data_IF_112763771938
#
_entry.id   IF_112763771938
#
_cell.length_a   1.000
_cell.length_b   1.000
_cell.length_c   1.000
_cell.angle_alpha   90.00
_cell.angle_beta   90.00
_cell.angle_gamma   90.00
#
_symmetry.space_group_name_H-M   'P 1'
#
loop_
_entity.id
_entity.type
_entity.pdbx_description
1 polymer ?
#
# COMPACT_ATOMS: atom_id res chain seq x y z
N UNK A 1 -14.64 8.39 2.45
CA UNK A 1 -15.92 9.13 1.61
C UNK A 1 -16.35 7.75 0.29
N UNK A 2 -17.43 7.54 0.54
CA UNK A 2 -17.81 6.19 -0.81
C UNK A 2 -18.49 7.45 -1.97
N UNK A 3 -17.67 7.23 -3.31
CA UNK A 3 -18.17 8.59 -3.81
C UNK A 3 -18.93 7.41 -4.71
N UNK A 4 -18.92 6.48 -4.39
CA UNK A 4 -20.45 5.60 -5.81
C UNK A 4 -20.27 4.47 -5.02
N UNK A 5 -21.49 3.43 -5.62
CA UNK A 5 -21.78 1.89 -4.63
C UNK A 5 -20.50 1.25 -4.94
N UNK A 6 -19.34 1.96 -5.66
CA UNK A 6 -18.09 0.68 -6.07
C UNK A 6 -16.67 1.55 -5.53
N UNK A 7 -17.25 2.43 -5.20
CA UNK A 7 -16.01 3.53 -5.14
C UNK A 7 -15.40 3.89 -3.82
N UNK A 8 -14.35 4.00 -2.94
CA UNK A 8 -13.76 3.82 -2.00
C UNK A 8 -13.09 5.17 -2.09
N UNK A 9 -13.12 6.28 -1.59
CA UNK A 9 -12.03 7.04 -1.88
C UNK A 9 -11.76 7.74 -0.20
N UNK A 10 -10.34 7.89 -0.26
CA UNK A 10 -9.82 8.31 1.51
C UNK A 10 -9.03 9.13 1.07
N UNK A 11 -9.21 10.44 1.00
CA UNK A 11 -8.60 11.95 1.26
C UNK A 11 -8.07 12.16 3.00
N UNK A 12 -6.23 12.33 2.80
CA UNK A 12 -5.72 12.61 3.96
C UNK A 12 -5.42 14.07 4.23
N UNK A 13 -5.09 14.86 4.94
CA UNK A 13 -4.44 16.21 5.03
C UNK A 13 -4.27 16.73 6.08
N UNK A 14 -2.90 17.17 6.16
CA UNK A 14 -2.44 18.14 7.43
C UNK A 14 -1.59 19.27 7.01
N UNK A 15 -1.63 20.05 8.14
CA UNK A 15 -0.95 21.44 8.32
C UNK A 15 -0.58 21.90 9.15
N UNK A 16 0.94 21.86 9.03
CA UNK A 16 1.94 22.12 9.85
C UNK A 16 1.33 23.60 10.80
N UNK A 17 1.26 23.97 11.88
CA UNK A 17 0.86 25.20 12.51
C UNK A 17 2.05 25.86 12.56
N UNK A 18 2.96 25.91 13.29
CA UNK A 18 4.29 26.45 14.01
C UNK A 18 5.76 26.39 13.23
N UNK A 19 5.85 25.14 12.76
CA UNK A 19 6.92 24.33 12.24
C UNK A 19 7.06 23.26 11.29
N UNK A 20 8.29 23.75 10.36
CA UNK A 20 8.31 22.67 9.50
C UNK A 20 8.31 20.85 10.34
N UNK A 21 7.39 20.29 9.48
CA UNK A 21 7.63 18.88 9.99
C UNK A 21 7.31 17.30 9.17
N UNK A 22 7.56 15.91 8.98
CA UNK A 22 7.91 15.56 8.26
C UNK A 22 6.06 14.42 8.03
N UNK A 23 5.25 14.13 7.42
CA UNK A 23 3.94 14.15 7.27
C UNK A 23 4.29 13.24 5.95
N UNK A 24 3.41 12.27 6.79
CA UNK A 24 3.69 10.72 5.92
C UNK A 24 2.12 9.72 5.68
N UNK A 25 1.24 9.94 5.37
CA UNK A 25 0.15 9.40 5.78
C UNK A 25 -0.42 8.37 5.31
N UNK A 26 -0.73 7.35 5.46
CA UNK A 26 -1.21 5.87 4.66
C UNK A 26 -2.51 5.73 5.45
N UNK A 27 -2.92 4.74 4.62
CA UNK A 27 -4.08 3.87 5.35
C UNK A 27 -3.78 2.04 5.80
N UNK A 28 -3.84 1.42 6.29
CA UNK A 28 -3.67 0.31 6.67
C UNK A 28 -4.54 -0.46 6.95
N UNK A 29 -5.13 -0.86 5.71
CA UNK A 29 -6.47 -1.83 6.00
C UNK A 29 -5.95 -2.81 5.01
N UNK A 30 -5.85 -4.24 5.67
CA UNK A 30 -5.77 -5.40 5.22
C UNK A 30 -6.88 -5.83 4.26
N UNK A 31 -6.58 -6.70 2.74
CA UNK A 31 -7.29 -6.99 2.08
C UNK A 31 -7.31 -8.17 1.88
N UNK A 32 -8.13 -9.26 1.79
CA UNK A 32 -8.50 -10.39 1.08
C UNK A 32 -9.62 -10.56 0.56
N UNK A 33 -9.12 -10.91 -0.86
CA UNK A 33 -10.55 -10.32 -2.21
C UNK A 33 -11.64 -11.69 -1.78
N UNK A 34 -10.85 -12.56 -1.33
CA UNK A 34 -11.60 -13.95 -1.23
C UNK A 34 -12.73 -14.08 -0.25
N UNK A 35 -12.36 -13.54 0.83
CA UNK A 35 -13.18 -13.04 1.84
C UNK A 35 -12.35 -12.47 3.50
N UNK A 36 -12.62 -12.34 4.23
CA UNK A 36 -11.71 -12.04 5.35
C UNK A 36 -11.35 -13.55 5.78
N UNK A 37 -12.26 -14.37 6.15
CA UNK A 37 -12.23 -16.12 6.00
C UNK A 37 -12.33 -16.61 4.89
N UNK A 38 -11.93 -16.64 3.75
CA UNK A 38 -11.48 -17.10 2.53
C UNK A 38 -9.44 -17.73 2.97
N UNK A 39 -9.00 -17.70 4.46
CA UNK A 39 -7.82 -18.65 3.97
C UNK A 39 -6.88 -17.42 3.64
N UNK A 40 -5.66 -18.20 3.15
CA UNK A 40 -4.43 -17.16 2.73
C UNK A 40 -4.72 -16.36 1.61
N UNK A 41 -3.64 -15.15 0.74
CA UNK A 41 -4.10 -14.90 -0.30
C UNK A 41 -3.35 -15.05 -1.34
N UNK A 42 -2.63 -16.33 -1.17
CA UNK A 42 -1.23 -16.81 -2.22
C UNK A 42 -1.95 -16.56 -3.36
N UNK A 43 -3.22 -17.61 -3.57
CA UNK A 43 -3.71 -17.49 -4.82
C UNK A 43 -4.30 -15.66 -5.70
N UNK A 44 -3.92 -14.99 -4.59
CA UNK A 44 -4.00 -13.50 -5.17
C UNK A 44 -3.27 -12.96 -6.52
N UNK A 45 -3.65 -12.72 -7.55
CA UNK A 45 -2.72 -12.20 -8.32
C UNK A 45 -2.82 -10.61 -8.10
N UNK A 46 -1.44 -9.74 -8.25
CA UNK A 46 -0.88 -8.37 -8.52
C UNK A 46 -0.86 -7.94 -9.74
N UNK A 47 -1.13 -6.46 -9.92
CA UNK A 47 0.01 -5.72 -10.92
C UNK A 47 0.06 -4.70 -10.42
N UNK A 48 1.41 -3.60 -9.73
CA UNK A 48 1.75 -3.05 -9.49
C UNK A 48 2.33 -2.20 -10.78
N UNK A 49 1.97 -0.75 -10.70
CA UNK A 49 2.88 -0.17 -12.16
C UNK A 49 4.03 0.89 -11.03
N UNK A 50 4.82 -0.10 -11.25
CA UNK A 50 6.41 0.48 -10.61
C UNK A 50 7.28 -0.16 -11.85
N UNK A 51 8.19 0.62 -12.30
CA UNK A 51 9.90 -0.03 -12.76
C UNK A 51 11.00 -0.03 -11.38
N UNK A 52 10.65 0.27 -10.59
CA UNK A 52 10.95 0.23 -9.51
C UNK A 52 10.74 -0.02 -8.10
N UNK A 53 11.82 -0.66 -7.22
CA UNK A 53 11.31 -0.95 -5.61
C UNK A 53 12.81 -0.46 -4.47
N UNK A 54 12.40 0.10 -3.29
CA UNK A 54 13.72 0.68 -2.31
C UNK A 54 14.20 -0.91 -1.79
N UNK A 55 15.20 -1.26 -1.97
CA UNK A 55 15.93 -2.48 -1.22
C UNK A 55 16.19 -2.04 -0.06
N UNK A 56 15.97 -2.72 1.43
CA UNK A 56 16.06 -2.29 2.36
C UNK A 56 17.05 -3.37 2.88
N UNK A 57 17.76 -2.75 4.23
CA UNK A 57 19.00 -3.59 4.62
C UNK A 57 18.11 -4.55 6.03
N UNK A 58 18.98 -5.15 6.91
CA UNK A 58 18.75 -6.39 7.59
C UNK A 58 17.56 -5.89 8.96
N UNK A 59 17.39 -4.78 8.83
CA UNK A 59 16.88 -3.47 9.94
C UNK A 59 15.51 -2.88 8.80
N UNK A 60 14.90 -3.32 8.01
CA UNK A 60 14.36 -3.19 6.80
C UNK A 60 13.74 -1.45 6.48
N UNK A 61 15.29 -1.24 6.83
CA UNK A 61 15.34 0.65 6.73
C UNK A 61 15.81 0.72 5.07
N UNK A 62 15.51 1.33 4.11
CA UNK A 62 15.59 1.69 3.01
C UNK A 62 16.84 1.96 3.21
N UNK A 63 18.34 1.41 1.80
CA UNK A 63 19.04 2.03 1.91
C UNK A 63 19.07 3.56 0.79
N UNK A 64 18.38 3.83 0.53
CA UNK A 64 18.12 5.26 -0.27
C UNK A 64 18.28 5.42 -1.85
N UNK A 65 18.14 4.15 -1.86
CA UNK A 65 18.27 3.62 -3.42
C UNK A 65 16.98 3.03 -4.36
N UNK A 66 16.74 3.08 -5.67
CA UNK A 66 16.08 2.56 -6.43
C UNK A 66 16.65 1.42 -7.06
N UNK A 67 16.41 0.10 -7.04
CA UNK A 67 16.74 -0.37 -7.29
C UNK A 67 14.99 -1.09 -8.86
N UNK A 68 15.55 -1.46 -9.74
CA UNK A 68 14.92 -2.22 -11.12
C UNK A 68 13.93 -3.43 -10.79
N UNK A 69 12.73 -3.21 -10.67
CA UNK A 69 12.20 -4.61 -10.55
C UNK A 69 11.64 -5.75 -11.54
N UNK A 70 12.36 -5.08 -12.95
CA UNK A 70 12.78 -6.15 -14.16
C UNK A 70 13.80 -7.14 -13.78
N UNK A 71 13.12 -8.42 -13.94
CA UNK A 71 14.19 -9.49 -13.81
C UNK A 71 14.21 -10.14 -12.46
N UNK A 72 13.54 -9.48 -11.44
CA UNK A 72 13.77 -9.72 -9.55
C UNK A 72 12.09 -10.60 -9.37
N UNK A 73 11.92 -10.94 -8.51
CA UNK A 73 10.87 -11.27 -7.52
C UNK A 73 9.77 -10.61 -7.68
N UNK A 74 10.49 -8.93 -7.44
CA UNK A 74 9.49 -7.60 -7.37
C UNK A 74 9.09 -7.44 -9.07
N UNK A 75 9.01 -7.85 -9.60
CA UNK A 75 8.45 -8.03 -11.04
C UNK A 75 7.05 -7.80 -11.22
N UNK A 76 6.47 -7.45 -10.47
CA UNK A 76 4.49 -7.18 -10.73
C UNK A 76 4.14 -6.23 -11.63
N UNK A 77 4.80 -6.36 -12.79
CA UNK A 77 4.56 -5.19 -14.07
C UNK A 77 3.33 -5.37 -15.01
N UNK A 78 3.65 -6.83 -15.00
CA UNK A 78 2.69 -7.77 -15.76
C UNK A 78 1.22 -8.10 -15.32
N UNK A 79 0.15 -7.45 -16.11
CA UNK A 79 -1.05 -7.66 -15.70
C UNK A 79 -1.05 -8.81 -15.57
N UNK A 80 -2.14 -9.59 -14.59
CA UNK A 80 -2.72 -11.28 -14.23
C UNK A 80 -3.76 -10.81 -15.12
N UNK A 81 -4.39 -12.21 -15.42
CA UNK A 81 -5.32 -12.48 -16.10
C UNK A 81 -6.60 -12.91 -15.24
N UNK A 82 -7.17 -11.51 -13.89
CA UNK A 82 -7.83 -11.73 -13.53
C UNK A 82 -7.49 -12.94 -12.22
N UNK A 83 -8.45 -13.09 -10.50
CA UNK A 83 -8.65 -13.94 -9.77
C UNK A 83 -10.12 -15.00 -10.33
N UNK A 84 -9.34 -16.06 -10.56
CA UNK A 84 -10.25 -16.79 -11.04
C UNK A 84 -11.20 -17.68 -10.14
N UNK A 85 -11.28 -17.47 -8.47
CA UNK A 85 -12.07 -18.16 -7.51
C UNK A 85 -13.12 -17.73 -7.10
N UNK A 86 -12.66 -15.78 -7.08
CA UNK A 86 -13.85 -15.41 -6.77
C UNK A 86 -14.56 -14.28 -7.52
N UNK A 87 -13.70 -13.69 -8.73
CA UNK A 87 -14.16 -13.16 -9.69
C UNK A 87 -13.90 -11.46 -9.47
N UNK A 88 -13.77 -11.33 -7.94
CA UNK A 88 -13.26 -10.02 -7.40
C UNK A 88 -12.05 -9.16 -8.14
N UNK A 89 -12.55 -8.04 -8.18
CA UNK A 89 -10.89 -7.14 -8.50
C UNK A 89 -10.85 -6.32 -8.03
N UNK A 90 -9.89 -5.63 -7.37
CA UNK A 90 -9.90 -4.24 -6.65
C UNK A 90 -8.30 -3.37 -7.41
N UNK A 91 -8.99 -2.20 -7.75
CA UNK A 91 -8.14 -1.46 -8.48
C UNK A 91 -7.58 0.04 -7.47
N UNK A 92 -6.86 0.41 -7.10
CA UNK A 92 -6.27 1.27 -6.41
C UNK A 92 -5.31 2.64 -7.62
N UNK A 93 -5.91 3.62 -6.95
CA UNK A 93 -5.61 4.79 -7.74
C UNK A 93 -4.94 5.95 -6.71
N UNK A 94 -3.63 6.78 -6.64
CA UNK A 94 -2.89 7.39 -5.50
C UNK A 94 -2.45 8.41 -6.27
N UNK A 95 -1.96 9.87 -5.57
CA UNK A 95 -1.30 10.81 -5.58
C UNK A 95 0.09 10.60 -5.22
N UNK A 96 0.35 9.54 -4.55
CA UNK A 96 1.65 9.41 -3.91
C UNK A 96 2.71 8.68 -4.75
N UNK A 97 3.93 9.01 -4.14
CA UNK A 97 4.93 8.45 -5.30
C UNK A 97 5.27 7.24 -5.00
N UNK A 98 4.88 6.36 -4.12
CA UNK A 98 5.39 4.77 -3.67
C UNK A 98 3.80 4.28 -3.32
N UNK A 99 4.30 2.97 -2.94
CA UNK A 99 3.02 1.69 -2.33
C UNK A 99 3.50 0.98 -1.38
N UNK A 100 3.66 0.78 -0.20
CA UNK A 100 3.93 -0.46 0.42
C UNK A 100 3.21 -1.42 0.01
N UNK A 101 3.45 -2.28 -0.29
CA UNK A 101 2.96 -3.84 -0.56
C UNK A 101 3.46 -4.88 0.81
N UNK A 102 2.20 -4.77 1.65
CA UNK A 102 2.90 -6.05 2.47
C UNK A 102 2.29 -7.11 2.71
N UNK A 103 2.64 -8.44 2.64
CA UNK A 103 1.59 -9.71 2.86
C UNK A 103 0.96 -9.74 4.00
N UNK A 104 0.82 -9.49 4.95
CA UNK A 104 0.44 -9.74 6.31
C UNK A 104 1.47 -10.92 6.85
N UNK A 105 2.65 -10.54 6.75
CA UNK A 105 3.72 -11.77 7.56
C UNK A 105 4.09 -12.15 8.77
N UNK A 106 3.40 -11.23 9.69
CA UNK A 106 3.60 -11.06 10.74
C UNK A 106 2.38 -11.32 11.57
N UNK A 107 1.66 -11.75 11.16
CA UNK A 107 0.03 -12.56 11.43
C UNK A 107 0.35 -13.41 12.16
N UNK A 108 0.04 -13.33 12.99
CA UNK A 108 0.17 -14.99 14.38
C UNK A 108 -1.17 -14.69 14.75
N UNK A 109 -2.09 -16.22 14.60
CA UNK A 109 -3.06 -15.94 15.45
C UNK A 109 -3.98 -14.78 15.57
N UNK A 110 -4.20 -14.14 14.96
CA UNK A 110 -4.54 -12.76 15.77
C UNK A 110 -6.66 -13.07 15.39
N UNK A 111 -7.45 -12.61 16.57
CA UNK A 111 -8.62 -13.04 16.48
C UNK A 111 -9.64 -11.96 15.88
N UNK A 112 -9.78 -12.40 14.44
CA UNK A 112 -11.25 -11.31 13.89
C UNK A 112 -12.61 -11.41 13.79
N UNK A 113 -12.70 -10.96 13.02
CA UNK A 113 -14.29 -11.21 13.02
C UNK A 113 -15.27 -12.05 12.92
N UNK A 114 -16.52 -12.43 13.17
CA UNK A 114 -16.69 -13.37 12.71
C UNK A 114 -16.59 -15.40 13.63
N UNK A 115 -15.36 -14.88 14.50
CA UNK A 115 -14.87 -15.83 15.27
C UNK A 115 -13.48 -16.68 14.17
N UNK A 116 -13.08 -16.01 13.14
CA UNK A 116 -11.96 -16.91 12.79
C UNK A 116 -10.74 -15.99 13.15
N UNK A 117 -9.68 -16.96 12.76
CA UNK A 117 -8.25 -16.54 12.98
C UNK A 117 -7.71 -15.99 12.19
N UNK A 118 -6.70 -14.71 11.95
CA UNK A 118 -6.23 -14.38 11.19
C UNK A 118 -4.48 -14.58 11.14
N UNK A 119 -4.00 -15.98 9.88
CA UNK A 119 -2.87 -15.97 10.35
C UNK A 119 -1.97 -15.61 8.93
N UNK A 120 -0.77 -15.79 9.34
CA UNK A 120 0.29 -15.26 7.91
C UNK A 120 -0.46 -15.61 6.93
N UNK A 121 -0.37 -14.59 5.71
CA UNK A 121 -0.79 -14.24 4.67
C UNK A 121 -2.05 -14.28 4.88
N UNK A 122 -3.15 -13.95 5.73
CA UNK A 122 -4.67 -13.89 5.65
C UNK A 122 -5.13 -12.69 5.11
N UNK A 123 -4.31 -11.77 4.52
CA UNK A 123 -4.26 -10.22 3.96
C UNK A 123 -3.06 -9.72 3.26
N UNK A 124 -3.64 -8.54 2.51
CA UNK A 124 -2.63 -7.95 1.79
C UNK A 124 -2.69 -6.25 2.46
N UNK A 125 -1.81 -5.32 2.29
CA UNK A 125 -1.79 -3.79 2.55
C UNK A 125 -1.59 -3.42 1.20
N UNK A 126 -2.00 -2.38 0.54
CA UNK A 126 -1.43 -1.36 -0.31
C UNK A 126 -1.48 -0.06 0.21
N UNK A 127 -0.20 0.16 1.30
CA UNK A 127 -0.31 1.47 1.36
C UNK A 127 0.61 2.39 0.88
N UNK A 128 -0.39 3.10 -0.22
CA UNK A 128 0.33 4.59 -0.92
C UNK A 128 0.71 5.67 -0.11
N UNK A 129 1.76 5.97 -0.04
CA UNK A 129 2.85 6.68 0.48
C UNK A 129 4.11 7.56 -0.20
N UNK A 130 4.76 8.74 1.15
CA UNK A 130 6.22 8.68 0.38
C UNK A 130 6.64 7.47 0.70
N UNK A 131 8.11 7.69 0.54
CA UNK A 131 8.92 6.10 0.71
C UNK A 131 9.72 6.35 2.02
N UNK A 132 9.61 4.93 2.67
CA UNK A 132 9.84 5.11 3.92
C UNK A 132 11.10 5.63 3.98
N UNK A 133 11.94 5.78 5.54
CA UNK A 133 13.12 7.04 6.01
C UNK A 133 13.34 8.27 5.03
N UNK A 134 12.48 8.56 3.75
CA UNK A 134 12.81 9.36 3.57
C UNK A 134 13.00 10.85 3.79
N UNK A 135 12.85 11.51 5.11
CA UNK A 135 14.11 12.22 5.93
C UNK A 135 15.22 12.11 6.08
N UNK A 136 15.27 11.06 5.99
CA UNK A 136 17.37 11.16 5.99
C UNK A 136 17.64 10.45 4.54
N UNK A 137 17.12 10.41 3.59
CA UNK A 137 17.54 10.20 2.41
C UNK A 137 17.10 11.68 1.22
N UNK A 138 17.45 12.98 1.49
CA UNK A 138 16.56 14.15 0.73
C UNK A 138 17.62 14.16 -0.48
N UNK A 139 18.07 13.04 -1.05
CA UNK A 139 18.65 13.42 -2.19
C UNK A 139 17.99 12.38 -3.21
N UNK A 140 17.92 11.78 -2.40
CA UNK A 140 17.59 10.35 -3.41
C UNK A 140 15.74 10.65 -3.49
N UNK A 141 15.27 10.60 -2.07
CA UNK A 141 13.63 10.62 -1.72
C UNK A 141 13.32 11.72 -2.39
N UNK A 142 11.72 11.89 -2.62
CA UNK A 142 11.13 13.31 -2.62
C UNK A 142 10.92 13.58 -0.90
N UNK A 143 11.10 14.51 -0.80
CA UNK A 143 10.80 15.10 0.72
C UNK A 143 9.80 14.98 1.26
N UNK A 144 8.98 14.54 2.35
CA UNK A 144 7.94 14.61 3.15
C UNK A 144 8.21 15.62 4.53
N UNK A 145 8.33 16.41 4.23
CA UNK A 145 9.16 17.86 5.27
C UNK A 145 7.56 19.07 4.26
N UNK A 146 6.60 19.25 5.30
CA UNK A 146 5.39 20.11 5.23
C UNK A 146 6.12 20.95 5.89
N UNK A 147 6.08 22.51 5.30
CA UNK A 147 6.26 23.60 5.80
C UNK A 147 5.22 24.24 6.17
N UNK A 148 4.66 25.54 7.57
CA UNK A 148 3.46 25.92 8.21
C UNK A 148 3.36 26.70 6.57
N UNK A 149 1.70 26.96 6.77
CA UNK A 149 1.25 27.74 5.60
C UNK A 149 1.15 26.39 4.51
N UNK A 150 1.78 26.06 4.14
CA UNK A 150 1.39 24.53 3.30
C UNK A 150 0.89 23.29 3.76
N UNK A 151 -0.12 22.89 2.74
CA UNK A 151 -0.98 21.78 2.81
C UNK A 151 -0.32 20.65 2.54
N UNK A 152 -0.52 19.31 3.44
CA UNK A 152 -0.07 17.82 2.60
C UNK A 152 -1.17 17.74 2.57
N UNK A 153 -1.26 16.73 0.98
CA UNK A 153 -2.87 16.43 0.56
C UNK A 153 -2.26 15.00 0.09
N UNK A 154 -3.14 13.83 0.43
CA UNK A 154 -3.22 12.71 0.04
C UNK A 154 -4.20 12.19 -0.29
N UNK A 155 -4.19 11.66 -1.68
CA UNK A 155 -5.51 10.87 -2.34
C UNK A 155 -5.31 9.43 -2.42
N UNK A 156 -6.29 8.59 -1.98
CA UNK A 156 -6.11 7.26 -2.20
C UNK A 156 -7.86 6.52 -2.74
N UNK A 157 -8.04 6.10 -3.95
CA UNK A 157 -9.33 5.52 -4.35
C UNK A 157 -9.08 4.24 -4.91
N UNK A 158 -9.74 3.97 -3.98
CA UNK A 158 -10.42 2.02 -4.35
C UNK A 158 -11.40 2.34 -5.14
N UNK A 159 -11.65 1.15 -6.41
CA UNK A 159 -12.87 0.52 -6.76
C UNK A 159 -12.51 -0.55 -7.32
N UNK A 160 -13.71 -1.35 -6.97
CA UNK A 160 -14.21 -3.00 -6.65
C UNK A 160 -14.88 -2.96 -7.74
N UNK A 161 -14.79 -4.38 -8.21
CA UNK A 161 -15.75 -4.95 -9.81
C UNK A 161 -15.95 -6.48 -9.59
N UNK A 162 -16.48 -6.88 -9.82
CA UNK A 162 -16.85 -8.50 -10.13
C UNK A 162 -17.36 -8.85 -11.42
N UNK A 163 -16.55 -10.02 -12.10
CA UNK A 163 -17.45 -10.73 -13.29
C UNK A 163 -18.38 -11.72 -12.85
#
# INVERSE_FOLDING_TARGET
MILKHNILAIRMSATPLTKATPVNLAYHGYWNLGGHDSGTILNHTIHIISHSYTPVDDQLIPTGQFAMVKGTPYDFTTRPRQDEASGRKMELWTNQPGVQFYTGNMLDSVKGKGGVTYNKYAGLCLETQGFPDAVNHPNNFPSQVVEPGHTYVHVMVFRFTAA
#
